data_IF_412189375483
#
_entry.id   IF_412189375483
#
_cell.length_a   1.000
_cell.length_b   1.000
_cell.length_c   1.000
_cell.angle_alpha   90.00
_cell.angle_beta   90.00
_cell.angle_gamma   90.00
#
_symmetry.space_group_name_H-M   'P 1'
#
loop_
_entity.id
_entity.type
_entity.pdbx_description
1 polymer ?
#
# COMPACT_ATOMS: atom_id res chain seq x y z
N UNK A 1 16.14 -3.19 2.70
CA UNK A 1 15.83 -3.42 1.82
C UNK A 1 14.11 -3.60 1.29
N UNK A 2 13.51 -2.81 1.19
CA UNK A 2 12.29 -2.42 1.01
C UNK A 2 11.30 -0.84 0.79
N UNK A 3 12.26 -0.35 0.28
CA UNK A 3 11.75 1.11 0.06
C UNK A 3 10.82 1.39 -1.27
N UNK A 4 9.87 0.90 -1.33
CA UNK A 4 9.00 0.67 -2.92
C UNK A 4 7.85 1.03 -2.30
N UNK A 5 7.75 1.53 -1.24
CA UNK A 5 6.37 2.24 -0.57
C UNK A 5 6.09 3.32 -1.11
N UNK A 6 6.56 4.06 -2.30
CA UNK A 6 6.19 5.51 -2.60
C UNK A 6 5.69 5.46 -3.36
N UNK A 7 4.34 5.61 -3.61
CA UNK A 7 3.03 5.30 -4.80
C UNK A 7 2.57 4.54 -5.67
N UNK A 8 2.51 3.23 -5.15
CA UNK A 8 1.99 2.53 -5.86
C UNK A 8 0.30 2.45 -5.53
N UNK A 9 -0.22 3.41 -6.33
CA UNK A 9 -1.73 3.54 -6.15
C UNK A 9 -2.37 2.17 -6.39
N UNK A 10 -2.70 1.53 -5.29
CA UNK A 10 -3.11 0.22 -5.11
C UNK A 10 -4.70 0.95 -5.46
N UNK A 11 -5.48 0.65 -6.41
CA UNK A 11 -6.87 0.57 -6.39
C UNK A 11 -7.60 -0.31 -6.93
N UNK A 12 -8.65 -0.60 -6.54
CA UNK A 12 -9.89 -1.97 -6.65
C UNK A 12 -10.50 -1.55 -7.84
N UNK A 13 -10.76 -2.41 -8.47
CA UNK A 13 -11.63 -1.88 -10.28
C UNK A 13 -12.59 -3.17 -10.31
N UNK A 14 -13.65 -2.79 -10.82
CA UNK A 14 -14.76 -3.88 -10.90
C UNK A 14 -14.63 -4.35 -12.54
N UNK A 15 -13.90 -5.67 -12.83
CA UNK A 15 -13.39 -6.45 -14.00
C UNK A 15 -14.76 -7.07 -14.85
N UNK A 16 -15.84 -7.55 -14.36
CA UNK A 16 -16.89 -7.74 -15.52
C UNK A 16 -18.16 -6.97 -14.84
N UNK A 17 -18.80 -7.48 -16.02
CA UNK A 17 -20.15 -6.80 -15.71
C UNK A 17 -21.03 -7.72 -14.05
N UNK A 18 -21.92 -6.95 -13.33
CA UNK A 18 -22.82 -7.43 -12.15
C UNK A 18 -23.81 -7.95 -13.10
N UNK A 19 -23.93 -9.16 -12.27
CA UNK A 19 -25.12 -10.74 -12.46
C UNK A 19 -25.48 -10.61 -11.54
N UNK A 20 -26.97 -10.00 -10.79
CA UNK A 20 -27.54 -10.26 -10.65
C UNK A 20 -28.95 -11.56 -10.59
N UNK A 21 -29.47 -11.94 -9.49
CA UNK A 21 -30.75 -12.44 -9.12
C UNK A 21 -31.40 -12.47 -7.58
N UNK A 22 -32.43 -12.22 -7.97
CA UNK A 22 -33.40 -11.50 -6.63
C UNK A 22 -34.57 -12.22 -6.82
N UNK A 23 -35.13 -13.08 -5.47
CA UNK A 23 -36.99 -13.63 -5.32
C UNK A 23 -37.46 -12.23 -4.34
N UNK A 24 -38.24 -11.07 -5.09
CA UNK A 24 -39.15 -10.33 -4.50
C UNK A 24 -39.51 -10.94 -2.84
N UNK A 25 -39.14 -9.85 -1.92
CA UNK A 25 -39.21 -10.27 -0.71
C UNK A 25 -38.54 -11.18 0.02
N UNK A 26 -37.12 -11.86 -0.16
CA UNK A 26 -36.89 -12.17 0.36
C UNK A 26 -34.73 -12.63 -0.28
N UNK A 27 -33.87 -12.40 1.14
CA UNK A 27 -32.90 -12.57 0.72
C UNK A 27 -32.13 -14.08 0.78
N UNK A 28 -32.00 -14.35 -0.38
CA UNK A 28 -31.72 -16.55 0.05
C UNK A 28 -30.44 -16.52 -0.12
N UNK A 29 -30.02 -16.89 1.33
CA UNK A 29 -28.38 -17.19 1.42
C UNK A 29 -28.28 -18.73 2.42
N UNK A 30 -27.18 -19.34 2.30
CA UNK A 30 -26.93 -20.90 2.51
C UNK A 30 -27.78 -22.00 1.76
N UNK A 31 -27.61 -21.71 0.13
CA UNK A 31 -27.82 -22.91 -1.13
C UNK A 31 -27.27 -24.10 -0.37
N UNK A 32 -27.40 -25.21 -0.43
CA UNK A 32 -26.64 -25.89 -0.53
C UNK A 32 -26.07 -26.08 -1.73
N UNK A 33 -24.34 -26.24 -1.26
CA UNK A 33 -23.16 -26.68 -2.76
C UNK A 33 -23.87 -27.31 -4.11
N UNK A 34 -25.27 -28.00 -4.33
CA UNK A 34 -25.71 -28.83 -5.19
C UNK A 34 -26.21 -27.73 -5.76
N UNK A 35 -26.72 -26.47 -5.38
CA UNK A 35 -27.60 -25.21 -5.54
C UNK A 35 -27.06 -24.11 -6.15
N UNK A 36 -25.90 -24.12 -6.20
CA UNK A 36 -25.19 -22.85 -5.77
C UNK A 36 -25.15 -22.07 -6.86
N UNK A 37 -25.15 -20.70 -7.25
CA UNK A 37 -25.24 -20.37 -8.28
C UNK A 37 -24.01 -19.53 -9.04
N UNK A 38 -23.69 -20.01 -10.53
CA UNK A 38 -22.26 -20.58 -11.11
C UNK A 38 -22.34 -19.17 -11.88
N UNK A 39 -21.58 -18.50 -12.25
CA UNK A 39 -21.23 -17.33 -12.59
C UNK A 39 -19.77 -17.43 -13.47
N UNK A 40 -19.92 -17.33 -14.92
CA UNK A 40 -18.88 -16.91 -15.89
C UNK A 40 -18.71 -15.76 -16.14
N UNK A 41 -17.21 -15.04 -16.10
CA UNK A 41 -17.30 -14.33 -16.58
C UNK A 41 -16.49 -14.27 -17.43
N UNK A 42 -15.73 -13.49 -18.57
CA UNK A 42 -14.64 -13.68 -19.90
C UNK A 42 -13.54 -12.86 -19.05
N UNK A 43 -12.32 -13.19 -18.90
CA UNK A 43 -11.07 -12.87 -18.45
C UNK A 43 -10.78 -11.51 -19.34
N UNK A 44 -11.36 -10.50 -18.84
CA UNK A 44 -11.21 -9.03 -19.30
C UNK A 44 -9.93 -7.94 -19.10
N UNK A 45 -9.11 -8.89 -17.56
CA UNK A 45 -8.27 -7.89 -17.02
C UNK A 45 -7.33 -7.38 -18.32
N UNK A 46 -6.82 -7.90 -19.36
CA UNK A 46 -6.40 -7.05 -20.50
C UNK A 46 -6.56 -5.79 -20.90
N UNK A 47 -8.06 -5.84 -20.98
CA UNK A 47 -8.76 -4.29 -21.50
C UNK A 47 -8.84 -3.22 -20.06
N UNK A 48 -8.41 -3.54 -18.42
CA UNK A 48 -8.54 -2.86 -17.42
C UNK A 48 -7.12 -2.30 -17.12
N UNK A 49 -5.95 -2.49 -17.52
CA UNK A 49 -4.86 -2.65 -17.12
C UNK A 49 -4.00 -1.62 -18.34
N UNK A 50 -3.88 -1.22 -18.29
CA UNK A 50 -2.75 0.03 -18.79
C UNK A 50 -1.56 -0.55 -18.81
N UNK A 51 -0.05 -0.90 -19.57
CA UNK A 51 1.43 -1.15 -19.88
C UNK A 51 1.92 -1.21 -18.30
N UNK A 52 1.47 -0.32 -17.64
CA UNK A 52 2.78 -0.06 -16.39
C UNK A 52 1.49 -1.01 -14.95
N UNK A 53 0.36 -1.51 -15.49
CA UNK A 53 -0.15 -1.89 -14.31
C UNK A 53 -0.36 -3.39 -14.47
N UNK A 54 -0.67 -3.93 -13.41
CA UNK A 54 -0.83 -5.52 -13.23
C UNK A 54 -1.50 -5.49 -12.12
N UNK A 55 -2.50 -7.04 -12.23
CA UNK A 55 -3.38 -7.51 -11.02
C UNK A 55 -3.10 -8.45 -10.18
N UNK A 56 -3.12 -7.77 -9.11
CA UNK A 56 -2.50 -8.50 -7.82
C UNK A 56 -3.16 -9.50 -6.99
N UNK A 57 -4.48 -8.99 -7.19
CA UNK A 57 -5.66 -9.95 -6.44
C UNK A 57 -6.78 -9.82 -7.31
N UNK A 58 -7.64 -11.14 -7.37
CA UNK A 58 -8.95 -11.12 -7.76
C UNK A 58 -9.56 -11.85 -6.92
N UNK A 59 -11.34 -11.82 -6.97
CA UNK A 59 -11.94 -11.60 -5.64
C UNK A 59 -13.78 -11.91 -6.37
N UNK A 60 -14.27 -12.92 -6.11
CA UNK A 60 -16.02 -12.98 -6.53
C UNK A 60 -16.28 -12.16 -5.10
N UNK A 61 -17.41 -10.60 -5.73
CA UNK A 61 -17.68 -9.88 -4.30
C UNK A 61 -19.22 -9.81 -4.85
N UNK A 62 -19.73 -9.30 -3.90
CA UNK A 62 -21.22 -8.85 -4.03
C UNK A 62 -21.36 -7.26 -2.97
N UNK A 63 -22.20 -6.45 -3.29
CA UNK A 63 -22.56 -5.10 -2.84
C UNK A 63 -23.59 -5.60 -1.79
N UNK A 64 -23.14 -5.86 -0.31
CA UNK A 64 -23.57 -6.00 0.83
C UNK A 64 -23.81 -4.77 1.62
N UNK A 65 -25.06 -4.41 2.00
CA UNK A 65 -25.55 -3.37 3.11
C UNK A 65 -26.05 -4.03 4.21
N UNK A 66 -25.72 -3.84 5.33
CA UNK A 66 -26.14 -4.20 6.10
C UNK A 66 -27.63 -3.18 6.82
N UNK A 67 -28.69 -4.05 7.23
CA UNK A 67 -29.78 -3.68 7.98
C UNK A 67 -29.50 -2.08 8.91
N UNK A 68 -30.23 -1.29 8.28
CA UNK A 68 -30.22 0.18 8.91
C UNK A 68 -29.12 1.06 8.35
N UNK A 69 -28.13 0.53 7.88
CA UNK A 69 -27.45 1.82 7.12
C UNK A 69 -27.61 1.90 5.65
N UNK A 70 -27.70 3.25 5.13
CA UNK A 70 -27.30 3.57 3.75
C UNK A 70 -26.29 3.58 3.42
N UNK A 71 -24.97 2.86 4.07
CA UNK A 71 -23.42 2.52 3.16
C UNK A 71 -23.66 1.06 3.50
N UNK A 72 -23.13 0.92 2.12
CA UNK A 72 -22.64 -0.75 1.76
C UNK A 72 -21.08 -0.99 1.73
N UNK A 73 -20.57 -2.26 1.98
CA UNK A 73 -19.45 -2.41 1.24
C UNK A 73 -19.19 -4.15 0.27
N UNK A 74 -18.21 -3.86 -0.60
CA UNK A 74 -17.99 -5.50 -0.96
C UNK A 74 -17.54 -6.40 -0.05
N UNK A 75 -18.40 -7.52 0.03
CA UNK A 75 -18.08 -8.89 0.24
C UNK A 75 -17.97 -10.03 -0.46
N UNK A 76 -16.90 -10.67 0.47
CA UNK A 76 -16.96 -12.16 -0.72
C UNK A 76 -17.42 -13.22 -0.24
N UNK A 77 -17.80 -13.18 1.20
CA UNK A 77 -19.14 -14.05 2.28
C UNK A 77 -19.64 -15.10 1.20
N UNK A 78 -19.53 -16.15 1.28
CA UNK A 78 -20.36 -17.18 0.60
C UNK A 78 -19.82 -17.35 -0.70
N UNK A 79 -19.18 -16.86 -1.36
CA UNK A 79 -18.63 -16.75 -2.78
C UNK A 79 -17.24 -17.77 -2.85
N UNK A 80 -17.04 -18.00 -3.81
CA UNK A 80 -15.58 -18.67 -4.34
C UNK A 80 -15.05 -18.37 -5.46
N UNK A 81 -13.84 -18.30 -5.45
CA UNK A 81 -13.48 -17.93 -7.23
C UNK A 81 -12.75 -19.04 -7.79
N UNK A 82 -12.77 -19.36 -8.82
CA UNK A 82 -12.20 -20.43 -9.82
C UNK A 82 -11.74 -19.51 -11.07
N UNK A 83 -10.37 -19.46 -11.40
CA UNK A 83 -9.90 -19.26 -12.54
C UNK A 83 -9.07 -19.89 -13.19
N UNK A 84 -9.63 -19.81 -14.19
CA UNK A 84 -9.52 -20.61 -15.98
C UNK A 84 -8.63 -19.82 -16.86
N UNK A 85 -8.26 -20.48 -17.97
CA UNK A 85 -7.05 -19.78 -18.92
C UNK A 85 -7.58 -17.94 -19.62
N UNK A 86 -9.30 -18.37 -20.06
CA UNK A 86 -10.02 -17.91 -20.63
C UNK A 86 -10.84 -17.00 -19.75
N UNK A 87 -11.52 -17.64 -18.79
CA UNK A 87 -12.86 -17.15 -17.95
C UNK A 87 -12.31 -17.27 -16.53
N UNK A 88 -13.28 -16.48 -15.85
CA UNK A 88 -13.03 -16.96 -14.33
C UNK A 88 -14.68 -17.16 -13.98
N UNK A 89 -14.57 -18.32 -13.32
CA UNK A 89 -15.85 -18.95 -12.53
C UNK A 89 -16.11 -18.23 -10.94
N UNK A 90 -17.11 -18.25 -10.48
CA UNK A 90 -17.82 -17.28 -9.29
C UNK A 90 -18.81 -18.30 -8.89
N UNK A 91 -18.96 -19.10 -7.98
CA UNK A 91 -19.36 -19.90 -7.37
C UNK A 91 -20.41 -19.30 -5.33
N UNK A 92 -21.39 -19.28 -5.80
CA UNK A 92 -21.77 -18.30 -4.57
C UNK A 92 -22.97 -18.73 -3.95
N UNK A 93 -23.49 -18.94 -2.39
CA UNK A 93 -24.33 -20.07 -1.84
C UNK A 93 -25.57 -18.90 -1.52
N UNK A 94 -25.41 -17.80 -2.66
CA UNK A 94 -26.71 -16.75 -2.20
C UNK A 94 -26.92 -15.99 -3.55
N UNK A 95 -28.29 -15.49 -3.41
CA UNK A 95 -28.85 -14.85 -4.70
C UNK A 95 -29.03 -13.23 -4.20
N UNK A 96 -27.64 -12.78 -5.02
CA UNK A 96 -27.40 -11.22 -4.80
C UNK A 96 -26.69 -10.66 -6.95
N UNK A 97 -26.76 -9.40 -6.29
CA UNK A 97 -25.97 -9.26 -7.42
C UNK A 97 -24.48 -9.03 -7.39
N UNK A 98 -23.86 -9.99 -8.17
CA UNK A 98 -22.42 -10.51 -8.14
C UNK A 98 -21.16 -9.41 -8.84
N UNK A 99 -20.46 -9.38 -8.97
CA UNK A 99 -19.33 -8.89 -10.14
C UNK A 99 -17.63 -9.35 -9.30
N UNK A 100 -16.75 -9.43 -10.38
CA UNK A 100 -15.25 -9.95 -10.27
C UNK A 100 -14.85 -8.47 -10.24
N UNK A 101 -14.29 -8.49 -8.56
CA UNK A 101 -13.61 -7.44 -8.12
C UNK A 101 -11.85 -7.71 -8.37
N UNK A 102 -11.12 -6.72 -8.93
CA UNK A 102 -9.85 -6.91 -9.12
C UNK A 102 -9.01 -5.16 -7.82
N UNK A 103 -7.63 -5.97 -7.63
CA UNK A 103 -6.61 -5.45 -6.71
C UNK A 103 -5.34 -4.51 -8.53
N UNK A 104 -5.57 -3.72 -8.37
CA UNK A 104 -4.81 -3.21 -9.69
C UNK A 104 -3.59 -2.66 -8.85
N UNK A 105 -2.42 -2.88 -9.12
CA UNK A 105 -0.89 -2.44 -8.73
C UNK A 105 -0.20 -1.60 -10.12
N UNK A 106 0.75 -0.57 -9.84
CA UNK A 106 0.98 -0.09 -10.53
C UNK A 106 2.66 -0.49 -10.66
N UNK A 107 3.09 -0.40 -11.92
CA UNK A 107 4.61 -0.48 -11.98
C UNK A 107 5.28 0.55 -12.06
N UNK A 108 6.22 0.35 -10.74
CA UNK A 108 6.75 2.26 -10.77
C UNK A 108 7.42 2.68 -12.16
N UNK A 109 7.40 3.63 -12.60
CA UNK A 109 8.07 3.81 -14.16
C UNK A 109 9.73 4.21 -13.80
N UNK A 110 10.28 4.08 -14.99
CA UNK A 110 11.83 3.74 -14.55
C UNK A 110 12.63 5.01 -14.62
N UNK A 111 11.67 6.17 -14.49
CA UNK A 111 11.69 7.71 -14.21
C UNK A 111 12.00 7.54 -12.37
N UNK A 112 10.41 7.12 -11.63
CA UNK A 112 10.65 7.00 -10.47
C UNK A 112 11.63 5.87 -9.40
N UNK A 113 12.29 4.77 -9.97
CA UNK A 113 12.84 4.29 -9.38
C UNK A 113 14.55 5.02 -9.55
N UNK A 114 14.47 5.68 -10.99
CA UNK A 114 15.93 6.40 -11.21
C UNK A 114 16.05 7.69 -10.01
N UNK A 115 15.05 8.45 -9.79
CA UNK A 115 14.57 9.50 -8.55
C UNK A 115 15.06 8.89 -7.16
N UNK A 116 14.84 7.53 -6.96
CA UNK A 116 14.38 6.79 -5.73
C UNK A 116 16.03 6.12 -5.32
N UNK A 117 17.05 6.02 -7.01
CA UNK A 117 18.22 5.50 -6.35
C UNK A 117 19.30 6.66 -6.27
N UNK A 118 19.20 7.94 -6.49
CA UNK A 118 19.64 9.46 -6.53
C UNK A 118 19.48 9.81 -5.68
N UNK A 119 18.42 9.85 -4.55
CA UNK A 119 18.08 10.06 -3.46
C UNK A 119 18.48 9.44 -2.33
N UNK A 120 18.49 8.10 -2.60
CA UNK A 120 19.30 7.07 -1.86
C UNK A 120 20.76 7.26 -1.81
N UNK A 121 21.56 7.29 -2.69
CA UNK A 121 22.72 7.59 -3.34
C UNK A 121 23.60 8.79 -2.64
N UNK A 122 22.75 9.92 -3.28
CA UNK A 122 22.88 11.57 -2.57
C UNK A 122 22.71 11.47 -0.87
N UNK A 123 21.53 10.83 0.08
CA UNK A 123 21.76 11.24 0.99
C UNK A 123 22.91 10.07 1.87
N UNK A 124 23.58 8.86 1.60
CA UNK A 124 24.23 8.03 2.19
C UNK A 124 25.61 9.04 1.81
N UNK A 125 26.03 9.22 0.19
CA UNK A 125 27.24 10.14 0.25
C UNK A 125 27.26 11.62 1.02
N UNK A 126 25.96 12.30 1.14
CA UNK A 126 26.09 13.53 2.28
C UNK A 126 26.25 13.01 3.64
N UNK A 127 25.55 11.97 4.00
CA UNK A 127 25.71 11.54 5.16
C UNK A 127 27.11 11.06 5.72
N UNK A 128 28.10 10.15 4.41
CA UNK A 128 29.32 10.25 5.32
C UNK A 128 30.22 11.10 5.11
N UNK A 129 29.86 12.61 3.90
CA UNK A 129 30.56 13.54 3.97
C UNK A 129 30.93 14.31 5.60
N UNK A 130 29.36 14.57 5.85
CA UNK A 130 29.13 15.15 7.24
C UNK A 130 29.67 14.48 8.08
N UNK A 131 30.16 13.42 8.52
CA UNK A 131 30.50 12.50 9.67
C UNK A 131 31.90 12.70 8.97
N UNK A 132 32.43 12.80 7.83
CA UNK A 132 34.18 12.93 7.80
C UNK A 132 34.57 14.45 8.42
N UNK A 133 33.68 15.20 7.45
CA UNK A 133 33.87 16.44 8.20
C UNK A 133 33.76 17.25 9.43
N UNK A 134 33.04 16.37 10.31
CA UNK A 134 32.36 16.43 11.61
C UNK A 134 34.10 15.88 12.58
N UNK A 135 34.36 14.81 12.16
CA UNK A 135 35.96 14.06 12.68
C UNK A 135 36.95 15.16 12.71
N UNK A 136 36.90 15.54 11.42
CA UNK A 136 38.14 16.46 10.74
C UNK A 136 37.96 17.96 11.79
N UNK A 137 37.06 18.20 11.95
CA UNK A 137 37.31 19.89 12.72
C UNK A 137 37.30 19.33 14.13
N UNK A 138 36.58 18.54 15.01
CA UNK A 138 36.87 17.81 16.28
C UNK A 138 37.98 17.20 16.61
N UNK A 139 39.05 16.41 15.76
CA UNK A 139 40.05 16.46 15.94
C UNK A 139 41.35 16.97 15.60
N UNK A 140 41.17 18.51 14.95
CA UNK A 140 42.14 18.81 14.59
C UNK A 140 42.08 20.32 15.20
N UNK A 141 42.74 19.84 16.98
CA UNK A 141 42.66 21.35 17.87
C UNK A 141 42.90 22.76 16.87
N UNK A 142 43.49 22.77 15.88
CA UNK A 142 44.02 23.99 15.31
C UNK A 142 42.52 24.36 14.20
N UNK A 143 42.28 23.41 13.95
CA UNK A 143 40.63 24.12 13.22
C UNK A 143 39.78 24.34 14.60
N UNK A 144 39.79 23.76 15.38
CA UNK A 144 38.68 24.15 16.28
C UNK A 144 38.44 25.22 17.17
N UNK A 145 40.19 25.84 16.85
CA UNK A 145 39.90 27.26 17.42
C UNK A 145 39.69 28.55 16.58
N UNK A 146 39.14 27.82 15.34
CA UNK A 146 38.99 28.99 14.61
C UNK A 146 37.04 29.18 14.32
N UNK A 147 37.03 31.00 14.33
CA UNK A 147 35.51 30.95 14.49
C UNK A 147 34.87 31.00 13.65
N UNK A 148 35.13 29.95 12.10
CA UNK A 148 34.21 29.18 11.15
C UNK A 148 34.08 28.04 11.66
N UNK A 149 35.04 27.52 12.43
CA UNK A 149 34.58 26.08 13.12
C UNK A 149 32.86 26.02 13.66
N UNK A 150 32.57 27.20 14.52
CA UNK A 150 31.79 27.12 15.00
C UNK A 150 30.45 27.36 14.35
N UNK A 151 29.99 27.54 12.98
CA UNK A 151 28.94 28.24 11.89
C UNK A 151 29.12 26.81 11.64
N UNK A 152 30.77 26.15 11.11
CA UNK A 152 30.24 24.49 10.67
C UNK A 152 29.63 23.92 11.55
N UNK A 153 29.61 23.91 13.12
CA UNK A 153 29.26 23.05 13.94
C UNK A 153 27.58 23.33 13.62
N UNK A 154 27.52 24.03 13.98
CA UNK A 154 25.51 24.52 13.87
C UNK A 154 25.11 23.86 12.31
N UNK A 155 25.69 23.93 11.27
CA UNK A 155 25.21 23.57 9.91
C UNK A 155 25.31 22.21 10.26
N UNK A 156 26.55 21.42 10.46
CA UNK A 156 26.33 19.85 10.99
C UNK A 156 25.40 19.28 11.61
N UNK A 157 25.34 20.45 12.96
CA UNK A 157 24.30 18.98 14.05
C UNK A 157 22.67 19.42 13.24
N UNK A 158 22.76 21.09 12.07
CA UNK A 158 21.35 20.89 11.58
C UNK A 158 21.20 20.12 10.58
N UNK A 159 22.48 19.32 9.77
CA UNK A 159 21.97 18.33 9.15
C UNK A 159 22.03 16.73 9.38
N UNK A 160 22.39 16.99 10.60
CA UNK A 160 22.20 15.61 11.05
C UNK A 160 21.29 15.19 11.93
N UNK A 161 20.48 16.81 12.51
CA UNK A 161 18.85 16.58 12.78
C UNK A 161 18.10 16.61 11.85
N UNK A 162 17.89 17.18 10.50
CA UNK A 162 17.55 16.55 9.16
C UNK A 162 17.55 14.86 8.80
N UNK A 163 19.10 14.67 8.82
CA UNK A 163 18.47 12.86 8.67
C UNK A 163 18.51 12.29 9.45
N UNK A 164 17.92 12.33 10.97
CA UNK A 164 17.09 11.83 11.95
C UNK A 164 16.02 11.69 11.86
N UNK A 165 15.51 12.97 11.27
CA UNK A 165 14.31 13.30 10.84
C UNK A 165 13.41 12.59 9.86
N UNK A 166 14.55 12.74 8.66
CA UNK A 166 14.34 11.52 7.62
C UNK A 166 13.74 10.12 7.79
N UNK A 167 14.65 9.98 8.44
CA UNK A 167 15.38 8.06 8.80
C UNK A 167 14.16 8.41 9.86
N UNK A 168 13.52 8.57 10.59
CA UNK A 168 12.64 8.60 11.38
C UNK A 168 10.99 8.55 10.55
N UNK A 169 10.77 9.48 10.27
CA UNK A 169 9.63 9.17 9.20
C UNK A 169 9.40 8.25 8.22
N UNK A 170 10.67 7.70 7.23
CA UNK A 170 10.60 6.77 6.72
C UNK A 170 10.93 5.19 7.40
N UNK A 171 11.25 5.09 9.00
CA UNK A 171 11.28 4.25 9.84
C UNK A 171 9.16 3.79 10.24
N UNK A 172 8.65 5.25 10.47
CA UNK A 172 7.10 5.18 10.78
C UNK A 172 6.34 4.83 9.60
N UNK A 173 7.02 4.69 8.35
CA UNK A 173 6.33 4.57 6.99
C UNK A 173 6.20 3.15 7.24
N UNK A 174 7.05 2.14 7.61
CA UNK A 174 7.48 1.18 7.27
C UNK A 174 6.65 0.21 8.20
N UNK A 175 6.14 0.69 9.31
CA UNK A 175 6.30 -0.80 10.52
C UNK A 175 4.48 0.06 11.15
N UNK A 176 4.09 -0.53 10.92
CA UNK A 176 2.46 0.01 11.33
C UNK A 176 1.95 -0.41 12.60
N UNK A 177 3.08 -1.30 13.21
CA UNK A 177 3.24 -1.87 14.52
C UNK A 177 3.88 -0.62 15.85
N UNK A 178 5.15 0.29 14.99
CA UNK A 178 5.52 0.78 15.93
C UNK A 178 4.58 2.32 16.11
N UNK A 179 3.66 2.82 15.07
CA UNK A 179 2.91 3.92 15.77
C UNK A 179 1.64 3.36 16.24
N UNK A 180 1.46 2.20 16.29
CA UNK A 180 0.28 1.51 17.77
C UNK A 180 0.92 1.56 18.94
N UNK A 181 2.21 0.83 18.84
CA UNK A 181 3.07 1.23 20.50
C UNK A 181 3.33 2.14 20.79
N UNK A 182 3.50 3.58 20.13
CA UNK A 182 4.25 4.59 20.35
C UNK A 182 2.66 5.21 21.10
N UNK A 183 1.87 5.22 19.99
CA UNK A 183 0.24 5.72 20.72
C UNK A 183 -0.42 4.89 22.21
N UNK A 184 0.31 3.52 22.45
CA UNK A 184 -0.17 2.94 23.49
C UNK A 184 0.98 3.30 24.79
N UNK A 185 2.03 3.47 24.16
CA UNK A 185 2.65 4.28 25.42
C UNK A 185 2.52 5.87 25.93
N UNK A 186 2.15 6.70 25.09
CA UNK A 186 1.66 8.04 25.41
C UNK A 186 0.29 7.56 25.91
N UNK A 187 -0.47 6.80 25.77
CA UNK A 187 -1.64 6.75 26.80
C UNK A 187 -1.99 5.88 28.17
N UNK A 188 -0.44 5.21 28.07
CA UNK A 188 -0.55 4.80 29.68
C UNK A 188 0.37 5.17 29.98
N UNK A 189 1.44 6.66 29.81
CA UNK A 189 2.15 6.97 30.41
C UNK A 189 1.51 8.79 30.88
N UNK A 190 0.17 8.88 30.74
CA UNK A 190 -0.22 10.28 30.69
C UNK A 190 -1.87 9.82 31.57
#
# INVERSE_FOLDING_TARGET
MDGAAHNSRLRSSVASQVIGANIEGSVVKNLPTEYAVVASFPNTTSELLNDTEFVFHKMCVFWFVPEGTDDGYWSEEGCNLTEKMNYTICTCNHLTSFAVLVGIGNIPPAADVFLTVITWVGSLLSVIGLLACTLLLVGVKSLRAKQASKIHINLFLSLIAFYITFLAGDLFSHDPLSVRTLHQLYITLA
#
